data_IF_341495653021
#
_entry.id   IF_341495653021
#
_cell.length_a   1.000
_cell.length_b   1.000
_cell.length_c   1.000
_cell.angle_alpha   90.00
_cell.angle_beta   90.00
_cell.angle_gamma   90.00
#
_symmetry.space_group_name_H-M   'P 1'
#
loop_
_entity.id
_entity.type
_entity.pdbx_description
1 polymer ?
#
# COMPACT_ATOMS: atom_id res chain seq x y z
N UNK A 1 5.21 7.69 -15.30
CA UNK A 1 3.94 8.27 -14.90
C UNK A 1 3.04 8.47 -15.47
N UNK A 2 3.32 8.34 -17.23
CA UNK A 2 2.17 7.91 -18.60
C UNK A 2 1.06 7.08 -18.26
N UNK A 3 1.89 5.24 -17.67
CA UNK A 3 1.06 4.53 -17.67
C UNK A 3 -0.36 4.61 -16.62
N UNK A 4 0.18 5.55 -14.96
CA UNK A 4 -0.93 5.73 -14.48
C UNK A 4 -1.90 6.20 -15.03
N UNK A 5 -1.23 7.59 -15.30
CA UNK A 5 -2.60 8.49 -16.27
C UNK A 5 -3.48 8.14 -17.53
N UNK A 6 -2.67 6.97 -18.28
CA UNK A 6 -3.58 5.96 -19.25
C UNK A 6 -4.81 5.28 -18.30
N UNK A 7 -4.01 4.86 -17.63
CA UNK A 7 -4.57 3.91 -16.47
C UNK A 7 -6.19 4.66 -15.98
N UNK A 8 -6.36 5.59 -15.20
CA UNK A 8 -6.89 6.80 -14.92
C UNK A 8 -8.40 6.74 -16.08
N UNK A 9 -7.49 7.42 -17.05
CA UNK A 9 -8.26 7.51 -18.85
C UNK A 9 -9.58 6.82 -18.87
N UNK A 10 -8.54 4.98 -18.52
CA UNK A 10 -8.72 4.26 -18.87
C UNK A 10 -10.45 4.08 -17.98
N UNK A 11 -9.96 4.31 -16.85
CA UNK A 11 -11.17 3.49 -15.43
C UNK A 11 -12.55 4.81 -15.89
N UNK A 12 -11.88 6.25 -16.80
CA UNK A 12 -13.20 7.06 -16.60
C UNK A 12 -13.67 7.09 -17.36
N UNK A 13 -13.68 6.09 -18.32
CA UNK A 13 -14.37 5.83 -19.76
C UNK A 13 -15.95 5.07 -19.39
N UNK A 14 -16.79 5.11 -20.79
CA UNK A 14 -18.32 4.83 -20.25
C UNK A 14 -18.40 3.44 -20.07
N UNK A 15 -17.62 2.78 -20.58
CA UNK A 15 -17.50 0.97 -20.16
C UNK A 15 -17.06 0.51 -18.67
N UNK A 16 -16.66 1.77 -18.31
CA UNK A 16 -16.47 1.07 -17.04
C UNK A 16 -16.85 1.82 -15.50
N UNK A 17 -17.82 2.87 -15.84
CA UNK A 17 -18.36 3.91 -14.92
C UNK A 17 -20.02 2.86 -15.06
N UNK A 18 -20.58 2.63 -14.05
CA UNK A 18 -21.36 1.94 -13.05
C UNK A 18 -23.01 2.45 -14.09
N UNK A 19 -23.67 2.03 -14.98
CA UNK A 19 -24.61 2.51 -15.31
C UNK A 19 -25.97 2.25 -14.65
N UNK A 20 -26.02 1.56 -14.12
CA UNK A 20 -27.32 0.94 -13.12
C UNK A 20 -27.25 1.68 -11.80
N UNK A 21 -29.00 2.50 -10.58
CA UNK A 21 -28.58 2.38 -9.76
C UNK A 21 -28.20 1.36 -8.68
N UNK A 22 -28.67 -0.21 -9.46
CA UNK A 22 -28.30 -1.47 -8.53
C UNK A 22 -27.36 -1.95 -8.31
N UNK A 23 -26.23 -1.41 -10.03
CA UNK A 23 -24.57 -1.41 -9.89
C UNK A 23 -23.99 -0.84 -8.77
N UNK A 24 -24.38 0.57 -8.36
CA UNK A 24 -24.18 1.35 -7.64
C UNK A 24 -24.13 1.30 -6.33
N UNK A 25 -25.20 1.17 -5.88
CA UNK A 25 -25.69 0.23 -4.58
C UNK A 25 -24.67 -1.38 -3.80
N UNK A 26 -24.18 -1.92 -4.98
CA UNK A 26 -23.55 -3.06 -4.60
C UNK A 26 -22.25 -2.46 -4.88
N UNK A 27 -21.73 -1.71 -5.54
CA UNK A 27 -20.07 -1.44 -5.51
C UNK A 27 -20.49 -0.15 -4.08
N UNK A 28 -20.97 1.16 -3.70
CA UNK A 28 -20.71 1.84 -2.44
C UNK A 28 -20.05 0.64 -1.26
N UNK A 29 -20.84 -0.39 -0.84
CA UNK A 29 -20.18 -0.90 0.31
C UNK A 29 -18.89 -1.25 0.19
N UNK A 30 -18.30 -1.75 -0.96
CA UNK A 30 -16.77 -2.01 -0.98
C UNK A 30 -15.79 -1.12 -0.91
N UNK A 31 -16.19 0.00 -1.45
CA UNK A 31 -15.86 1.45 -1.37
C UNK A 31 -15.78 1.76 -0.24
N UNK A 32 -16.86 2.26 0.77
CA UNK A 32 -16.46 2.92 1.80
C UNK A 32 -16.06 1.56 2.51
N UNK A 33 -16.13 0.36 2.58
CA UNK A 33 -15.23 -0.68 3.62
C UNK A 33 -13.27 -0.11 3.16
N UNK A 34 -13.12 0.03 2.13
CA UNK A 34 -11.36 0.26 1.43
C UNK A 34 -11.39 1.70 2.36
N UNK A 35 -11.78 2.67 1.67
CA UNK A 35 -11.86 4.11 2.40
C UNK A 35 -12.10 3.54 4.20
N UNK A 36 -12.31 3.36 4.81
CA UNK A 36 -12.72 3.01 5.76
C UNK A 36 -11.06 2.34 6.44
N UNK A 37 -10.94 1.41 5.69
CA UNK A 37 -9.57 0.48 5.99
C UNK A 37 -8.28 1.37 5.56
N UNK A 38 -8.33 1.82 4.64
CA UNK A 38 -7.02 2.65 4.00
C UNK A 38 -6.61 3.95 5.51
N UNK A 39 -8.05 4.64 5.86
CA UNK A 39 -7.92 5.69 6.94
C UNK A 39 -7.59 4.86 8.22
N UNK A 40 -8.11 4.10 8.44
CA UNK A 40 -7.62 3.13 9.58
C UNK A 40 -5.66 2.46 9.26
N UNK A 41 -5.59 2.27 8.49
CA UNK A 41 -3.79 1.93 8.00
C UNK A 41 -3.30 3.54 8.35
N UNK A 42 -3.41 4.44 7.66
CA UNK A 42 -3.09 5.63 7.73
C UNK A 42 -2.59 5.99 9.75
N UNK A 43 -3.71 6.23 9.89
CA UNK A 43 -3.44 6.60 11.05
C UNK A 43 -3.13 6.26 12.14
N UNK A 44 -2.78 4.86 12.32
CA UNK A 44 -2.26 3.61 12.73
C UNK A 44 -0.43 4.08 11.75
N UNK A 45 0.05 3.97 10.99
CA UNK A 45 1.33 4.15 10.94
C UNK A 45 1.60 5.55 11.03
N UNK A 46 0.89 6.87 11.75
CA UNK A 46 0.88 8.28 11.48
C UNK A 46 1.55 7.95 13.39
N UNK A 47 0.96 7.35 14.34
CA UNK A 47 1.03 6.74 15.37
C UNK A 47 1.46 6.08 15.71
N UNK A 48 2.45 5.01 14.91
CA UNK A 48 3.45 4.48 15.44
C UNK A 48 4.95 5.24 15.17
N UNK A 49 4.80 6.45 13.90
CA UNK A 49 6.21 6.98 13.83
C UNK A 49 6.30 8.10 14.64
N UNK A 50 5.12 8.27 15.36
CA UNK A 50 5.28 9.12 16.30
C UNK A 50 6.18 8.96 17.16
N UNK A 51 5.58 7.59 17.92
CA UNK A 51 5.76 7.18 19.10
C UNK A 51 7.15 6.75 18.90
N UNK A 52 7.99 5.81 17.65
CA UNK A 52 9.02 5.52 17.27
C UNK A 52 9.97 6.75 17.69
N UNK A 53 9.47 8.13 16.99
CA UNK A 53 10.48 8.96 16.66
C UNK A 53 10.52 9.78 18.69
N UNK A 54 9.83 9.60 19.30
CA UNK A 54 10.18 10.13 20.47
C UNK A 54 10.54 9.05 21.43
N UNK A 55 10.65 7.50 21.17
CA UNK A 55 10.93 6.91 21.93
C UNK A 55 12.40 7.01 22.57
N UNK A 56 13.39 7.64 22.03
CA UNK A 56 14.71 8.26 22.35
C UNK A 56 14.67 9.18 23.37
N UNK A 57 13.55 9.59 23.47
CA UNK A 57 13.67 10.87 24.37
C UNK A 57 13.22 10.35 25.76
N UNK A 58 12.01 9.21 26.04
CA UNK A 58 11.89 8.72 27.00
C UNK A 58 12.57 7.69 27.41
N UNK A 59 13.66 7.06 27.23
CA UNK A 59 15.03 6.12 27.30
C UNK A 59 15.99 6.89 27.78
N UNK A 60 16.01 8.15 27.79
CA UNK A 60 17.20 9.27 27.98
C UNK A 60 18.08 8.87 26.43
N UNK A 61 17.91 8.29 26.19
CA UNK A 61 19.51 7.71 24.98
C UNK A 61 19.82 9.02 24.11
N UNK A 62 19.52 10.25 24.45
CA UNK A 62 19.49 11.02 23.65
C UNK A 62 21.30 11.91 24.49
N UNK A 63 20.91 11.21 25.36
CA UNK A 63 22.37 11.73 26.63
C UNK A 63 23.62 10.64 25.79
N UNK A 64 23.31 9.94 24.98
CA UNK A 64 24.39 8.98 24.60
C UNK A 64 24.48 9.51 23.37
N UNK A 65 23.82 10.35 22.90
CA UNK A 65 23.95 10.65 21.15
C UNK A 65 23.98 9.55 19.89
N UNK A 66 22.90 8.36 20.46
CA UNK A 66 22.63 7.35 20.24
C UNK A 66 21.34 7.78 18.61
N UNK A 67 21.90 7.66 17.37
CA UNK A 67 20.66 7.95 16.05
C UNK A 67 19.61 6.94 16.45
N UNK A 68 18.54 7.31 15.68
CA UNK A 68 17.43 6.36 15.11
C UNK A 68 17.83 5.17 14.41
N UNK A 69 18.56 5.63 13.35
CA UNK A 69 19.15 4.78 12.96
C UNK A 69 20.62 4.84 12.52
N UNK A 70 21.42 3.35 12.77
CA UNK A 70 22.99 3.22 12.61
C UNK A 70 23.33 3.24 11.11
N UNK A 71 24.10 4.69 10.65
CA UNK A 71 24.39 4.65 9.47
C UNK A 71 25.88 5.49 10.31
N UNK A 72 26.79 5.16 8.78
CA UNK A 72 27.86 5.86 9.11
C UNK A 72 27.91 7.19 8.43
N UNK A 73 28.33 8.45 8.85
CA UNK A 73 28.34 9.66 8.00
C UNK A 73 29.97 10.26 8.21
N UNK A 74 30.23 11.00 7.22
CA UNK A 74 31.69 11.23 7.12
C UNK A 74 32.35 12.63 8.26
N UNK A 75 30.79 12.61 8.82
CA UNK A 75 31.45 13.66 9.67
C UNK A 75 31.08 13.41 11.15
N UNK A 76 31.70 13.99 12.63
CA UNK A 76 31.34 13.05 13.85
C UNK A 76 30.02 13.92 14.40
N UNK A 77 28.64 12.98 14.30
CA UNK A 77 27.88 12.77 14.66
C UNK A 77 27.35 12.94 16.20
N UNK A 78 28.34 12.70 16.96
CA UNK A 78 28.34 13.17 18.67
C UNK A 78 28.32 14.71 19.40
N UNK A 79 29.48 15.33 18.30
CA UNK A 79 29.20 16.80 18.41
C UNK A 79 28.07 17.47 17.96
N UNK A 80 27.31 18.87 18.72
CA UNK A 80 26.39 19.17 18.95
C UNK A 80 26.86 20.43 17.94
N UNK A 81 26.16 21.07 16.61
CA UNK A 81 24.84 20.68 16.33
C UNK A 81 24.49 19.38 15.34
N UNK A 82 25.75 19.02 14.69
CA UNK A 82 25.60 17.80 13.99
C UNK A 82 24.46 16.96 14.13
N UNK A 83 24.10 16.01 15.33
CA UNK A 83 23.39 14.98 15.91
C UNK A 83 22.23 15.35 15.36
N UNK A 84 21.54 16.87 15.93
CA UNK A 84 20.40 17.60 16.10
C UNK A 84 20.04 17.05 14.53
N UNK A 85 20.27 18.28 13.90
CA UNK A 85 20.32 17.78 12.24
C UNK A 85 20.30 16.63 11.96
N UNK A 86 21.23 15.58 11.55
CA UNK A 86 21.10 14.00 11.36
C UNK A 86 19.82 13.14 11.97
N UNK A 87 20.14 13.98 13.04
CA UNK A 87 18.57 13.10 13.78
C UNK A 87 17.20 13.44 13.30
N UNK A 88 16.82 14.87 13.24
CA UNK A 88 15.77 15.67 12.09
C UNK A 88 15.60 14.69 10.67
N UNK A 89 17.01 14.83 10.38
CA UNK A 89 16.87 14.38 8.78
C UNK A 89 16.79 13.11 8.62
N UNK A 90 16.39 11.79 9.97
CA UNK A 90 16.53 10.94 9.67
C UNK A 90 15.32 10.35 10.34
N UNK A 91 13.94 11.71 10.81
CA UNK A 91 12.98 11.19 11.27
C UNK A 91 12.30 11.60 9.90
N UNK A 92 12.48 12.61 9.54
CA UNK A 92 11.65 13.21 8.17
C UNK A 92 11.94 12.03 7.06
N UNK A 93 13.38 11.53 6.30
CA UNK A 93 13.31 10.32 5.72
C UNK A 93 12.59 8.71 6.09
N UNK A 94 12.61 8.77 6.98
CA UNK A 94 11.31 7.40 7.71
C UNK A 94 10.03 8.09 7.56
N UNK A 95 9.57 9.07 7.55
CA UNK A 95 8.09 9.99 7.63
C UNK A 95 8.29 9.31 5.99
N UNK A 96 9.10 10.18 5.60
CA UNK A 96 8.60 9.86 3.69
C UNK A 96 8.39 8.75 3.07
N UNK A 97 9.37 7.87 4.27
CA UNK A 97 9.16 6.36 3.68
C UNK A 97 8.34 5.32 3.85
N UNK A 98 7.55 6.19 5.18
CA UNK A 98 6.60 4.86 5.50
C UNK A 98 5.39 5.84 4.63
N UNK A 99 5.42 6.51 4.39
CA UNK A 99 3.92 7.56 3.78
C UNK A 99 3.94 6.85 2.11
N UNK A 100 5.26 6.68 1.66
CA UNK A 100 5.27 6.29 0.30
C UNK A 100 4.93 4.49 0.33
N UNK A 101 5.05 3.80 1.38
CA UNK A 101 5.21 2.49 1.72
C UNK A 101 3.56 2.14 1.48
N UNK A 102 2.98 3.26 2.76
CA UNK A 102 1.18 2.99 3.14
C UNK A 102 0.66 3.32 1.50
N UNK A 103 1.02 4.47 0.89
CA UNK A 103 0.47 4.61 -0.16
C UNK A 103 0.83 4.03 -1.51
N UNK A 104 1.81 3.06 -1.83
CA UNK A 104 1.65 1.89 -2.77
C UNK A 104 0.84 0.86 -2.17
N UNK A 105 0.51 0.44 -0.80
CA UNK A 105 -0.35 -0.49 -0.62
C UNK A 105 -1.55 -0.25 -0.91
N UNK A 106 -1.92 0.94 -0.30
CA UNK A 106 -3.38 1.83 -0.25
C UNK A 106 -3.71 1.43 -2.09
N UNK A 107 -2.74 2.16 -2.93
CA UNK A 107 -3.08 1.91 -4.42
C UNK A 107 -3.09 0.53 -5.31
N UNK A 108 -2.72 -0.07 -4.63
CA UNK A 108 -2.40 -2.13 -4.71
C UNK A 108 -3.86 -2.07 -4.05
N UNK A 109 -4.69 -1.91 -3.31
CA UNK A 109 -5.67 -1.84 -2.74
C UNK A 109 -7.43 -1.87 -3.11
N UNK A 110 -7.07 -0.33 -3.95
CA UNK A 110 -7.95 0.46 -4.92
C UNK A 110 -8.00 -0.42 -5.91
N UNK A 111 -6.70 -0.97 -6.47
CA UNK A 111 -6.80 -1.85 -8.04
C UNK A 111 -7.77 -2.80 -7.42
N UNK A 112 -7.52 -3.99 -6.50
CA UNK A 112 -8.06 -5.18 -6.03
C UNK A 112 -9.19 -5.20 -5.94
N UNK A 113 -9.62 -3.68 -5.14
CA UNK A 113 -11.13 -3.74 -5.34
C UNK A 113 -12.26 -3.45 -6.52
N UNK A 114 -11.53 -2.46 -7.05
CA UNK A 114 -11.95 -2.57 -8.86
C UNK A 114 -11.88 -3.67 -9.74
N UNK A 115 -10.69 -4.81 -9.42
CA UNK A 115 -10.80 -5.58 -10.29
C UNK A 115 -11.79 -6.65 -9.73
N UNK A 116 -12.43 -7.09 -8.34
CA UNK A 116 -13.40 -7.44 -7.55
C UNK A 116 -14.23 -7.46 -7.88
N UNK A 117 -14.64 -6.18 -8.40
CA UNK A 117 -15.63 -4.94 -8.57
C UNK A 117 -16.31 -5.40 -10.31
N UNK A 118 -14.83 -5.51 -11.51
CA UNK A 118 -15.42 -5.51 -12.14
C UNK A 118 -15.76 -7.50 -12.63
N UNK A 119 -14.96 -8.16 -11.63
CA UNK A 119 -15.09 -9.45 -12.29
C UNK A 119 -17.09 -9.67 -11.47
N UNK A 120 -17.51 -9.24 -10.50
CA UNK A 120 -18.66 -9.32 -10.32
C UNK A 120 -19.39 -8.78 -10.98
N UNK A 121 -19.23 -7.63 -12.02
CA UNK A 121 -19.85 -7.20 -13.27
C UNK A 121 -20.20 -8.30 -14.30
N UNK A 122 -18.92 -9.31 -15.03
CA UNK A 122 -18.92 -10.22 -15.65
C UNK A 122 -19.54 -11.31 -15.21
N UNK A 123 -19.39 -11.66 -14.21
CA UNK A 123 -20.03 -12.88 -13.65
C UNK A 123 -21.73 -12.27 -13.80
N UNK A 124 -22.47 -11.44 -13.71
CA UNK A 124 -23.96 -10.78 -13.11
C UNK A 124 -24.36 -11.05 -14.47
N UNK A 125 -23.29 -10.54 -15.88
CA UNK A 125 -23.47 -10.09 -17.04
C UNK A 125 -24.04 -11.92 -17.57
N UNK A 126 -22.84 -12.70 -17.31
CA UNK A 126 -22.50 -14.00 -17.99
C UNK A 126 -23.96 -14.91 -17.19
N UNK A 127 -24.34 -14.93 -15.41
CA UNK A 127 -25.85 -15.33 -15.59
C UNK A 127 -26.95 -15.24 -16.07
N UNK A 128 -26.72 -13.66 -16.38
CA UNK A 128 -28.02 -13.22 -16.66
C UNK A 128 -28.07 -13.54 -18.70
N UNK A 129 -27.00 -14.17 -18.94
CA UNK A 129 -26.51 -14.89 -20.28
C UNK A 129 -26.33 -16.50 -20.51
N UNK A 130 -27.16 -17.27 -19.11
CA UNK A 130 -27.13 -18.30 -19.34
C UNK A 130 -27.24 -19.59 -20.34
N UNK A 131 -25.87 -19.62 -20.95
CA UNK A 131 -25.38 -21.10 -21.74
C UNK A 131 -24.00 -21.51 -21.92
N UNK A 132 -22.99 -20.63 -21.45
CA UNK A 132 -21.68 -20.62 -21.78
C UNK A 132 -20.91 -20.77 -20.70
N UNK A 133 -20.06 -22.19 -21.03
CA UNK A 133 -18.68 -22.65 -20.17
C UNK A 133 -17.83 -22.27 -19.29
N UNK A 134 -17.70 -23.50 -18.58
CA UNK A 134 -16.40 -22.76 -17.12
C UNK A 134 -14.65 -22.57 -17.49
N UNK A 135 -14.77 -22.70 -18.69
CA UNK A 135 -13.54 -22.75 -19.26
C UNK A 135 -12.93 -21.03 -19.84
N UNK A 136 -13.37 -20.37 -20.22
CA UNK A 136 -12.99 -18.77 -20.19
C UNK A 136 -11.73 -18.37 -20.34
N UNK A 137 -11.51 -17.30 -20.55
CA UNK A 137 -9.90 -16.10 -20.16
C UNK A 137 -9.90 -15.88 -19.18
N UNK A 138 -11.34 -15.47 -18.48
CA UNK A 138 -11.45 -15.22 -17.09
C UNK A 138 -10.94 -15.79 -16.09
N UNK A 139 -11.21 -17.49 -16.05
CA UNK A 139 -10.62 -17.69 -14.87
C UNK A 139 -9.04 -17.87 -14.90
N UNK A 140 -8.34 -18.51 -16.64
CA UNK A 140 -7.03 -17.95 -16.29
C UNK A 140 -6.38 -16.59 -15.81
N UNK A 141 -6.85 -15.27 -16.07
CA UNK A 141 -6.64 -14.12 -15.54
C UNK A 141 -7.40 -14.06 -13.60
N UNK A 142 -8.02 -15.34 -13.02
CA UNK A 142 -8.22 -14.90 -11.62
C UNK A 142 -6.76 -15.91 -11.56
N UNK A 143 -6.70 -17.45 -11.97
CA UNK A 143 -5.02 -18.18 -11.82
C UNK A 143 -3.64 -17.16 -11.52
N UNK A 144 -3.68 -16.05 -13.06
CA UNK A 144 -2.62 -14.90 -12.77
C UNK A 144 -2.82 -14.15 -11.74
N UNK A 145 -4.00 -14.16 -11.45
CA UNK A 145 -4.05 -12.78 -10.22
C UNK A 145 -3.82 -12.99 -8.77
N UNK A 146 -3.75 -14.41 -8.69
CA UNK A 146 -3.81 -15.23 -7.15
C UNK A 146 -2.12 -15.41 -7.17
N UNK A 147 -2.02 -15.68 -8.09
CA UNK A 147 0.06 -16.05 -8.75
C UNK A 147 1.03 -14.62 -8.17
N UNK A 148 0.11 -13.08 -9.02
CA UNK A 148 1.01 -12.53 -8.18
C UNK A 148 0.63 -11.66 -7.22
N UNK A 149 -0.25 -12.35 -6.50
CA UNK A 149 -0.41 -11.81 -4.80
C UNK A 149 0.57 -13.19 -3.89
N UNK A 150 0.48 -14.06 -4.41
CA UNK A 150 1.41 -14.79 -4.08
C UNK A 150 3.03 -14.55 -4.18
N UNK A 151 3.43 -14.11 -5.75
CA UNK A 151 4.64 -13.44 -5.53
C UNK A 151 5.09 -12.21 -4.90
N UNK A 152 4.05 -11.26 -4.54
CA UNK A 152 4.83 -10.46 -4.14
C UNK A 152 4.75 -10.68 -2.16
N UNK A 153 3.51 -11.33 -2.29
CA UNK A 153 3.76 -12.26 -0.61
C UNK A 153 5.30 -12.78 -0.48
N UNK A 154 5.75 -13.54 -1.24
CA UNK A 154 7.05 -14.27 -1.22
C UNK A 154 8.29 -13.04 -1.50
N UNK A 155 8.14 -12.37 -2.44
CA UNK A 155 9.14 -11.28 -1.96
C UNK A 155 9.08 -10.32 -0.89
N UNK A 156 8.39 -10.02 -0.38
CA UNK A 156 8.31 -9.54 0.64
C UNK A 156 8.79 -10.12 2.14
N UNK A 157 8.68 -11.68 2.09
CA UNK A 157 9.22 -12.88 3.05
C UNK A 157 10.54 -13.08 2.84
N UNK A 158 11.19 -12.94 1.22
CA UNK A 158 12.42 -13.33 1.02
C UNK A 158 13.15 -12.32 1.53
N UNK A 159 12.98 -10.56 1.14
CA UNK A 159 13.72 -9.50 1.97
C UNK A 159 13.80 -9.59 2.71
N UNK A 160 12.74 -9.71 3.60
CA UNK A 160 12.82 -10.23 5.56
C UNK A 160 13.71 -11.04 5.95
N UNK A 161 14.12 -11.87 5.05
CA UNK A 161 14.79 -12.97 5.23
C UNK A 161 16.23 -12.92 4.58
N UNK A 162 16.64 -12.13 4.11
CA UNK A 162 18.23 -11.23 3.88
C UNK A 162 18.90 -10.31 4.95
N UNK A 163 17.39 -9.75 5.24
CA UNK A 163 17.97 -8.83 6.31
C UNK A 163 18.60 -9.36 7.66
N UNK A 164 17.55 -10.43 7.93
CA UNK A 164 18.12 -11.13 8.77
C UNK A 164 19.34 -11.95 9.06
N UNK A 165 19.88 -12.15 8.00
CA UNK A 165 20.98 -12.76 7.35
C UNK A 165 22.45 -11.95 7.32
N UNK A 166 21.75 -10.91 7.15
CA UNK A 166 23.54 -9.71 7.95
C UNK A 166 23.08 -8.93 8.95
#
# INVERSE_FOLDING_TARGET
MEILKKLMVTLNSDSFQPKNVRQISLFQPSLKFWKTVSILCWTMAYGSMFFWSTYPIFDNSVKKCRLPFLAWYPYNTKISPYYEITYVYQVFAIIFLATTAVSVDNLIAALNVYIGAQYYLTMYYTYMTSLVVPLTSEFFSFLSFIMAIIVEIFMYCWFGNEVKLK
#
